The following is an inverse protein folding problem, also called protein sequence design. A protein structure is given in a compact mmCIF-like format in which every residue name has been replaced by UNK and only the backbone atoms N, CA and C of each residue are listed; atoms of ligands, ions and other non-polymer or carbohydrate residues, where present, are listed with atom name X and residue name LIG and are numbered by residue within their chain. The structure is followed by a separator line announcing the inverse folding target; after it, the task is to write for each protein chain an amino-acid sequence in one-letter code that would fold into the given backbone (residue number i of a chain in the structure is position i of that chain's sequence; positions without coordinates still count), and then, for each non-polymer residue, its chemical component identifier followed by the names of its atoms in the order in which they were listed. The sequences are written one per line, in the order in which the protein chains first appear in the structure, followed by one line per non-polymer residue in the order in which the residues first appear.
data_IF_829807323945
#
_entry.id   IF_829807323945
#
_cell.length_a   1.000
_cell.length_b   1.000
_cell.length_c   1.000
_cell.angle_alpha   90.00
_cell.angle_beta   90.00
_cell.angle_gamma   90.00
#
_symmetry.space_group_name_H-M   'P 1'
#
loop_
_entity.id
_entity.type
_entity.pdbx_description
1 polymer ?
#
# COMPACT_ATOMS: atom_id res chain seq x y z
N UNK A 1 -10.23 -27.00 5.82
CA UNK A 1 -9.27 -26.80 6.64
C UNK A 1 -9.56 -26.33 8.09
N UNK A 2 -9.18 -26.41 9.20
CA UNK A 2 -9.28 -26.28 10.55
C UNK A 2 -10.28 -26.92 11.10
N UNK A 3 -11.08 -25.96 12.28
CA UNK A 3 -11.97 -26.76 12.85
C UNK A 3 -13.32 -26.18 12.57
N UNK A 4 -14.41 -26.61 12.79
CA UNK A 4 -15.88 -26.29 12.09
C UNK A 4 -16.60 -25.03 13.03
N UNK A 5 -15.74 -23.83 13.62
CA UNK A 5 -15.72 -22.47 14.01
C UNK A 5 -15.78 -21.78 12.92
N UNK A 6 -17.28 -20.99 13.20
CA UNK A 6 -17.78 -20.09 11.86
C UNK A 6 -16.65 -18.29 11.78
N UNK A 7 -16.04 -18.22 10.43
CA UNK A 7 -14.90 -17.70 10.43
C UNK A 7 -14.74 -17.24 9.07
N UNK A 8 -14.05 -16.35 8.53
CA UNK A 8 -13.40 -16.27 7.47
C UNK A 8 -11.80 -16.95 7.16
N UNK A 9 -12.20 -17.04 6.22
CA UNK A 9 -10.39 -17.34 5.28
C UNK A 9 -10.00 -16.25 4.17
N UNK A 10 -9.03 -15.84 4.74
CA UNK A 10 -9.07 -14.98 3.19
C UNK A 10 -7.13 -14.77 3.29
N UNK A 11 -6.85 -13.63 2.16
CA UNK A 11 -5.22 -13.31 2.21
C UNK A 11 -4.60 -14.29 2.21
N UNK A 12 -4.84 -15.72 1.45
CA UNK A 12 -3.59 -16.66 0.83
C UNK A 12 -2.79 -16.20 0.28
N UNK A 13 -1.36 -16.91 0.68
CA UNK A 13 0.21 -16.64 0.66
C UNK A 13 0.88 -18.26 0.56
N UNK A 14 1.40 -18.35 -0.55
CA UNK A 14 2.32 -19.16 -0.03
C UNK A 14 4.16 -19.38 0.42
N UNK A 15 4.50 -20.31 0.94
CA UNK A 15 5.56 -20.28 1.20
C UNK A 15 6.51 -19.99 0.58
N UNK A 16 7.86 -19.65 -0.15
CA UNK A 16 8.79 -19.93 -1.09
C UNK A 16 9.08 -21.16 -1.35
N UNK A 17 8.73 -21.90 -0.64
CA UNK A 17 9.80 -23.58 -0.97
C UNK A 17 7.70 -24.44 -1.32
N UNK A 18 6.99 -23.98 -1.38
CA UNK A 18 5.59 -24.22 -1.50
C UNK A 18 5.09 -25.51 -0.46
N UNK A 19 5.60 -25.34 0.80
CA UNK A 19 5.32 -26.53 2.00
C UNK A 19 4.40 -25.95 2.56
N UNK A 20 3.94 -24.48 3.40
CA UNK A 20 3.27 -23.64 3.78
C UNK A 20 2.48 -22.59 2.85
N UNK A 21 1.07 -22.79 3.64
CA UNK A 21 0.23 -21.62 3.63
C UNK A 21 -0.39 -20.91 4.20
N UNK A 22 0.12 -19.84 3.91
CA UNK A 22 -0.34 -18.74 5.15
C UNK A 22 -1.69 -17.70 4.66
N UNK A 23 -2.78 -17.58 5.66
CA UNK A 23 -3.82 -16.96 5.68
C UNK A 23 -4.30 -16.25 6.75
N UNK A 24 -5.09 -15.33 6.64
CA UNK A 24 -5.53 -14.89 7.91
C UNK A 24 -6.93 -15.70 8.17
N UNK A 25 -7.18 -15.52 9.25
CA UNK A 25 -7.93 -16.46 9.71
C UNK A 25 -8.70 -14.82 10.88
N UNK A 26 -9.79 -14.63 10.44
CA UNK A 26 -11.03 -13.30 10.55
C UNK A 26 -12.06 -14.10 11.25
N UNK A 27 -12.40 -14.05 13.09
CA UNK A 27 -13.66 -14.38 13.40
C UNK A 27 -15.07 -13.89 13.15
N UNK A 28 -16.27 -14.29 13.31
CA UNK A 28 -16.87 -13.53 12.66
C UNK A 28 -17.68 -11.50 12.69
N UNK A 29 -17.47 -11.70 14.03
CA UNK A 29 -17.55 -10.41 15.04
C UNK A 29 -16.68 -9.47 14.26
N UNK A 30 -15.77 -9.63 13.10
CA UNK A 30 -14.23 -9.05 12.50
C UNK A 30 -14.00 -7.92 13.27
N UNK A 31 -13.12 -8.79 14.60
CA UNK A 31 -12.32 -7.78 15.57
C UNK A 31 -11.23 -8.63 15.69
N UNK A 32 -10.98 -10.24 15.61
CA UNK A 32 -10.27 -10.40 15.97
C UNK A 32 -9.47 -11.62 14.56
N UNK A 33 -8.35 -11.16 14.24
CA UNK A 33 -7.95 -11.79 12.68
C UNK A 33 -6.43 -12.37 13.40
N UNK A 34 -6.02 -13.14 13.06
CA UNK A 34 -5.06 -14.04 12.89
C UNK A 34 -4.10 -14.66 11.51
N UNK A 35 -3.18 -14.20 11.47
CA UNK A 35 -2.32 -14.60 10.41
C UNK A 35 -1.71 -16.36 10.87
N UNK A 36 -2.47 -17.44 10.18
CA UNK A 36 -2.25 -19.03 10.56
C UNK A 36 -1.12 -19.56 9.41
N UNK A 37 -0.54 -20.44 9.80
CA UNK A 37 -0.02 -21.43 8.73
C UNK A 37 -0.57 -22.91 9.09
N UNK A 38 -0.64 -22.99 7.68
CA UNK A 38 -1.46 -24.58 7.35
C UNK A 38 0.26 -25.21 6.69
N UNK A 39 -0.19 -26.69 6.71
CA UNK A 39 0.72 -27.77 5.67
C UNK A 39 0.27 -27.76 4.71
N UNK A 40 1.02 -27.55 3.63
CA UNK A 40 0.18 -27.70 1.99
C UNK A 40 0.22 -28.89 1.79
N UNK A 41 0.99 -29.93 2.25
CA UNK A 41 0.64 -31.55 2.08
C UNK A 41 -0.75 -32.08 2.61
N UNK A 42 -0.99 -31.61 3.84
CA UNK A 42 -1.81 -32.36 4.71
C UNK A 42 -3.05 -31.71 4.84
N UNK A 43 -2.76 -30.04 5.03
CA UNK A 43 -3.97 -29.14 5.52
C UNK A 43 -4.04 -28.90 6.78
N UNK A 44 -3.30 -29.92 7.61
CA UNK A 44 -3.35 -29.40 8.60
C UNK A 44 -2.60 -28.19 9.37
N UNK A 45 -3.04 -27.02 10.36
CA UNK A 45 -2.66 -25.81 11.27
C UNK A 45 -1.16 -26.98 11.66
N UNK A 46 -0.65 -25.86 11.64
CA UNK A 46 1.04 -26.05 11.77
C UNK A 46 1.16 -24.79 13.05
N UNK A 47 0.51 -23.69 12.76
CA UNK A 47 0.97 -22.52 13.63
C UNK A 47 -0.07 -21.11 13.90
N UNK A 48 0.33 -20.55 14.74
CA UNK A 48 -0.18 -18.89 14.74
C UNK A 48 0.92 -18.05 14.81
N UNK A 49 1.23 -17.22 13.85
CA UNK A 49 2.33 -16.20 14.08
C UNK A 49 1.47 -14.91 14.35
N UNK A 50 0.76 -14.57 14.47
CA UNK A 50 0.47 -13.31 14.38
C UNK A 50 -1.23 -13.04 14.82
N UNK A 51 -1.58 -12.42 16.04
CA UNK A 51 -2.75 -11.78 16.17
C UNK A 51 -2.98 -10.65 16.15
N UNK A 52 -4.40 -9.79 15.87
CA UNK A 52 -4.43 -8.16 15.91
C UNK A 52 -5.74 -8.80 16.38
N UNK A 53 -6.20 -7.80 17.33
CA UNK A 53 -7.44 -7.30 17.73
C UNK A 53 -8.03 -5.81 17.81
N UNK A 54 -9.24 -6.02 17.48
CA UNK A 54 -9.68 -3.99 18.12
C UNK A 54 -11.33 -4.05 18.53
N UNK A 55 -11.44 -3.10 19.43
CA UNK A 55 -12.72 -3.08 19.76
C UNK A 55 -13.72 -3.10 18.81
N UNK A 56 -13.48 -2.33 17.47
CA UNK A 56 -14.69 -1.69 16.46
C UNK A 56 -14.35 -3.00 15.40
N UNK A 57 -13.47 -2.78 15.14
CA UNK A 57 -12.67 -4.03 13.58
C UNK A 57 -11.49 -4.29 13.27
N UNK A 58 -10.96 -5.16 12.79
CA UNK A 58 -9.59 -5.36 11.92
C UNK A 58 -10.01 -5.77 10.50
N UNK A 59 -9.44 -4.92 9.77
CA UNK A 59 -9.41 -5.42 8.38
C UNK A 59 -8.07 -5.85 7.52
N UNK A 60 -8.22 -7.04 7.67
CA UNK A 60 -7.01 -7.73 6.78
C UNK A 60 -7.16 -7.58 5.46
N UNK A 61 -6.51 -6.55 4.45
CA UNK A 61 -7.00 -6.01 3.30
C UNK A 61 -6.16 -7.11 2.11
N UNK A 62 -4.65 -6.82 2.75
CA UNK A 62 -4.12 -7.93 1.89
C UNK A 62 -2.55 -9.01 2.36
N UNK A 63 -2.14 -10.23 1.16
CA UNK A 63 -2.16 -11.24 1.44
C UNK A 63 -0.30 -11.00 2.39
N UNK A 64 0.17 -11.74 3.00
CA UNK A 64 1.66 -11.79 3.16
C UNK A 64 2.46 -11.65 1.82
N UNK A 65 3.67 -11.01 1.39
CA UNK A 65 4.77 -10.77 0.60
C UNK A 65 5.67 -11.82 0.98
N UNK A 66 6.55 -12.21 0.85
CA UNK A 66 7.72 -13.01 0.89
C UNK A 66 8.98 -12.28 0.08
N UNK A 67 9.85 -11.81 0.76
CA UNK A 67 10.95 -11.04 0.39
C UNK A 67 12.01 -12.06 -0.17
N UNK A 68 12.08 -11.45 -2.60
CA UNK A 68 12.84 -12.65 -3.10
C UNK A 68 14.34 -12.92 -2.83
N UNK A 69 14.64 -12.36 -1.74
CA UNK A 69 15.97 -12.36 -1.00
C UNK A 69 16.67 -12.95 0.20
N UNK A 70 15.08 -12.94 1.31
CA UNK A 70 15.38 -13.92 2.30
C UNK A 70 13.83 -14.77 2.30
N UNK A 71 14.01 -16.05 2.03
CA UNK A 71 12.72 -17.23 2.50
C UNK A 71 12.00 -17.01 3.62
N UNK A 72 13.08 -16.49 4.72
CA UNK A 72 12.07 -16.18 6.33
C UNK A 72 11.85 -14.75 6.27
N UNK A 73 11.57 -14.46 6.08
CA UNK A 73 11.18 -12.83 5.55
C UNK A 73 10.02 -11.98 5.24
N UNK A 74 9.02 -11.38 5.40
CA UNK A 74 8.09 -11.14 4.53
C UNK A 74 7.72 -9.64 5.17
N UNK A 75 6.60 -9.14 3.93
CA UNK A 75 6.33 -7.84 4.45
C UNK A 75 4.26 -8.16 4.92
N UNK A 76 4.16 -7.70 5.73
CA UNK A 76 2.56 -7.53 6.07
C UNK A 76 2.45 -6.13 6.07
N UNK A 77 0.75 -5.98 6.03
CA UNK A 77 0.31 -4.68 6.10
C UNK A 77 -0.68 -4.84 6.91
N UNK A 78 -0.77 -3.89 7.61
CA UNK A 78 -1.87 -3.79 8.98
C UNK A 78 -2.02 -2.38 9.38
N UNK A 79 -3.35 -2.12 9.89
CA UNK A 79 -3.98 -0.79 9.84
C UNK A 79 -3.58 -0.59 11.80
N UNK A 80 -3.23 -1.29 12.27
CA UNK A 80 -3.46 -1.44 13.80
C UNK A 80 -2.79 -0.08 14.40
N UNK A 81 -2.51 0.92 13.88
CA UNK A 81 -1.44 2.15 14.39
C UNK A 81 -2.73 3.46 13.97
N UNK A 82 -3.71 2.77 13.01
CA UNK A 82 -4.57 4.00 12.63
C UNK A 82 -4.87 3.67 11.03
N UNK A 83 -3.77 3.90 10.27
CA UNK A 83 -3.50 3.91 8.57
C UNK A 83 -2.98 2.53 8.30
N UNK A 84 -3.24 2.20 7.19
CA UNK A 84 -2.65 0.99 6.43
C UNK A 84 -0.60 0.93 6.42
N UNK A 85 -0.21 0.39 7.30
CA UNK A 85 0.96 0.56 7.23
C UNK A 85 2.07 -0.67 6.70
N UNK A 86 3.54 -0.75 6.54
CA UNK A 86 4.35 -1.93 6.27
C UNK A 86 4.73 -2.17 7.67
N UNK A 87 4.67 -3.70 7.78
CA UNK A 87 5.55 -4.36 9.35
C UNK A 87 6.39 -5.15 8.29
N UNK A 88 7.67 -4.92 8.33
CA UNK A 88 8.86 -6.04 7.98
C UNK A 88 8.73 -7.66 9.00
N UNK A 89 8.45 -8.67 8.68
CA UNK A 89 8.67 -10.12 9.48
C UNK A 89 9.47 -10.82 9.44
N UNK A 90 9.95 -11.48 10.26
CA UNK A 90 11.14 -12.75 10.39
C UNK A 90 10.54 -13.48 10.94
N UNK A 91 10.21 -14.97 10.79
CA UNK A 91 10.66 -16.03 11.28
C UNK A 91 11.80 -16.47 12.20
N UNK A 92 11.35 -16.22 13.35
CA UNK A 92 12.21 -17.38 13.95
C UNK A 92 13.25 -18.20 13.64
N UNK A 93 14.43 -18.10 13.90
CA UNK A 93 15.67 -19.15 13.24
C UNK A 93 15.40 -20.12 13.76
N UNK A 94 15.01 -20.53 14.68
CA UNK A 94 14.74 -21.72 15.66
C UNK A 94 13.38 -22.35 15.71
N UNK A 95 13.43 -23.37 14.65
CA UNK A 95 11.87 -24.43 15.14
C UNK A 95 12.17 -24.94 16.48
N UNK A 96 12.36 -23.96 17.76
CA UNK A 96 11.85 -24.18 18.85
C UNK A 96 10.16 -24.05 18.61
N UNK A 97 9.82 -25.23 18.85
CA UNK A 97 8.35 -25.15 19.18
C UNK A 97 8.92 -25.29 20.39
N UNK A 98 8.12 -23.92 20.99
CA UNK A 98 7.48 -23.69 22.36
C UNK A 98 6.41 -24.46 22.73
N UNK A 99 6.51 -25.58 23.89
CA UNK A 99 5.23 -26.54 24.32
C UNK A 99 3.65 -25.64 23.66
N UNK A 100 3.75 -24.38 23.58
CA UNK A 100 2.46 -24.08 22.62
C UNK A 100 3.18 -23.73 21.41
N UNK A 101 2.75 -24.44 20.30
CA UNK A 101 2.62 -24.25 18.86
C UNK A 101 2.61 -22.82 18.35
N UNK A 102 3.02 -21.99 18.71
CA UNK A 102 3.50 -20.72 18.14
C UNK A 102 5.04 -20.24 17.36
N UNK A 103 5.29 -20.12 16.45
CA UNK A 103 6.53 -20.01 15.97
C UNK A 103 6.65 -17.96 16.51
N UNK A 104 7.66 -17.60 16.42
CA UNK A 104 8.04 -16.45 17.25
C UNK A 104 8.30 -15.88 15.84
N UNK A 105 7.39 -14.77 15.64
CA UNK A 105 7.47 -14.03 14.86
C UNK A 105 7.71 -12.32 14.78
N UNK A 106 9.15 -11.66 14.95
CA UNK A 106 9.69 -11.05 14.90
C UNK A 106 9.36 -9.62 13.72
N UNK A 107 8.62 -8.68 14.29
CA UNK A 107 7.59 -7.67 14.02
C UNK A 107 8.50 -6.29 14.04
N UNK A 108 8.81 -5.64 12.82
CA UNK A 108 8.95 -4.44 12.73
C UNK A 108 8.24 -3.49 11.75
N UNK A 109 7.89 -2.50 12.39
CA UNK A 109 6.83 -0.99 11.50
C UNK A 109 8.34 -0.60 10.88
N UNK A 110 7.73 -0.61 9.35
CA UNK A 110 8.85 0.27 8.46
C UNK A 110 8.01 1.64 8.11
N UNK A 111 6.77 1.40 7.66
CA UNK A 111 6.42 2.52 7.77
C UNK A 111 5.39 3.33 8.64
N UNK A 112 5.20 4.61 9.13
CA UNK A 112 4.22 5.26 10.10
C UNK A 112 3.84 6.62 9.57
N UNK A 113 2.60 7.31 10.21
CA UNK A 113 2.27 8.42 9.96
C UNK A 113 0.46 8.56 9.93
N UNK A 114 0.05 9.80 9.11
CA UNK A 114 -1.53 9.96 9.11
C UNK A 114 -1.53 9.92 7.67
N UNK A 115 -0.63 8.45 6.99
CA UNK A 115 -0.91 8.37 5.86
C UNK A 115 -1.08 6.84 5.28
N UNK A 116 -1.17 6.02 4.50
CA UNK A 116 -1.49 4.87 4.24
C UNK A 116 -0.65 4.59 2.50
N UNK A 117 0.01 3.26 2.95
CA UNK A 117 0.35 2.51 2.02
C UNK A 117 -1.02 1.75 1.34
N UNK A 118 -1.38 2.38 -0.39
CA UNK A 118 -2.33 1.66 -1.24
C UNK A 118 -2.00 0.03 -1.50
N UNK A 119 -0.70 0.62 -2.01
CA UNK A 119 -0.03 -1.01 -2.56
C UNK A 119 1.15 -0.89 -2.68
N UNK A 120 1.70 -2.28 -2.54
CA UNK A 120 2.86 -2.53 -2.67
C UNK A 120 3.24 -3.50 -4.29
N UNK A 121 3.77 -2.97 -4.65
CA UNK A 121 4.03 -2.27 -6.21
C UNK A 121 5.08 -3.61 -6.50
N UNK A 122 6.13 -4.02 -5.41
CA UNK A 122 7.01 -5.25 -5.79
C UNK A 122 8.39 -4.90 -5.14
N UNK A 123 9.31 -5.68 -5.48
CA UNK A 123 11.03 -5.69 -4.53
C UNK A 123 11.78 -5.16 -5.72
N UNK A 124 12.73 -4.77 -5.33
CA UNK A 124 13.64 -4.56 -5.67
C UNK A 124 14.73 -5.56 -5.19
N UNK A 125 14.92 -6.85 -5.35
CA UNK A 125 16.23 -7.58 -4.54
C UNK A 125 17.82 -7.23 -4.44
N UNK A 126 17.76 -6.61 -5.88
CA UNK A 126 19.72 -5.95 -5.36
C UNK A 126 19.38 -5.10 -4.26
N UNK A 127 18.77 -4.36 -4.27
CA UNK A 127 18.44 -2.85 -3.30
C UNK A 127 17.91 -3.50 -1.72
N UNK A 128 17.12 -4.64 -1.86
CA UNK A 128 16.80 -5.14 -0.76
C UNK A 128 15.88 -3.74 -0.43
N UNK A 129 14.99 -3.27 -1.10
CA UNK A 129 13.83 -2.39 -0.96
C UNK A 129 12.35 -2.35 -1.33
N UNK A 130 11.72 -2.14 -0.83
CA UNK A 130 10.22 -2.39 -1.20
C UNK A 130 9.23 -1.26 -2.40
N UNK A 131 8.99 -0.62 -3.38
CA UNK A 131 8.26 -0.34 -4.38
C UNK A 131 6.89 -0.30 -4.04
N UNK A 132 6.29 0.96 -3.20
CA UNK A 132 4.71 1.20 -3.10
C UNK A 132 4.12 2.40 -3.33
N UNK A 133 3.08 2.66 -3.10
CA UNK A 133 2.11 3.97 -4.19
C UNK A 133 1.85 3.94 -2.62
N UNK A 134 1.63 5.45 -2.15
CA UNK A 134 0.75 5.77 -1.00
C UNK A 134 0.53 7.70 -1.33
N UNK A 135 -0.24 7.54 -0.31
CA UNK A 135 -0.86 9.31 -0.19
C UNK A 135 -0.14 9.88 0.98
N UNK A 136 0.96 9.53 0.99
CA UNK A 136 1.95 10.28 2.09
C UNK A 136 1.74 12.08 1.86
N UNK A 137 2.05 12.50 0.77
CA UNK A 137 1.85 13.94 0.33
C UNK A 137 0.91 14.61 0.64
N UNK A 138 -0.19 13.81 -0.10
CA UNK A 138 -1.86 14.21 0.38
C UNK A 138 -2.90 13.30 0.09
N UNK A 139 -3.55 13.15 0.81
CA UNK A 139 -5.44 11.86 1.12
C UNK A 139 -5.64 11.84 -0.73
N UNK A 140 -5.81 13.06 -1.38
CA UNK A 140 -5.79 13.14 -2.83
C UNK A 140 -4.67 12.92 -3.94
N UNK A 141 -3.65 12.43 -3.54
CA UNK A 141 -2.64 11.88 -4.25
C UNK A 141 -2.52 10.45 -3.94
N UNK A 142 -1.95 10.52 -5.36
CA UNK A 142 -1.19 8.75 -5.04
C UNK A 142 0.41 8.88 -5.82
N UNK A 143 1.30 8.41 -4.80
CA UNK A 143 2.92 8.70 -5.62
C UNK A 143 3.54 7.46 -5.21
N UNK A 144 4.73 7.46 -5.58
CA UNK A 144 5.53 6.06 -6.06
C UNK A 144 6.92 6.85 -4.93
N UNK A 145 6.87 5.35 -3.89
CA UNK A 145 8.18 5.80 -3.40
C UNK A 145 9.13 4.06 -3.10
N UNK A 146 10.26 4.64 -3.26
CA UNK A 146 11.04 3.14 -3.08
C UNK A 146 11.36 3.18 -1.23
N UNK A 147 11.25 2.25 -0.49
CA UNK A 147 11.21 2.09 0.84
C UNK A 147 12.76 1.03 1.02
N UNK A 148 13.62 1.49 1.80
CA UNK A 148 14.72 0.66 2.48
C UNK A 148 14.31 -0.01 3.64
N UNK A 149 14.83 -1.49 3.30
CA UNK A 149 13.57 -2.89 4.48
C UNK A 149 14.44 -2.10 5.91
N UNK A 150 16.24 -2.20 5.60
CA UNK A 150 16.81 -1.95 6.81
C UNK A 150 16.34 -0.48 7.55
N UNK A 151 16.46 0.39 7.03
CA UNK A 151 16.38 1.42 8.02
C UNK A 151 14.62 2.32 7.88
N UNK A 152 14.13 1.74 6.64
CA UNK A 152 12.29 2.44 6.39
C UNK A 152 12.43 3.79 6.27
N UNK A 153 13.66 3.85 5.40
CA UNK A 153 14.04 5.01 4.94
C UNK A 153 12.85 5.65 3.29
N UNK A 154 12.31 6.23 3.07
CA UNK A 154 11.48 6.46 1.74
C UNK A 154 12.01 7.35 1.17
N UNK A 155 11.88 6.92 -0.32
CA UNK A 155 12.34 7.52 -1.29
C UNK A 155 11.26 8.14 -2.13
N UNK A 156 11.03 9.18 -2.61
CA UNK A 156 10.02 9.59 -3.49
C UNK A 156 10.72 9.18 -5.22
N UNK A 157 9.75 8.53 -6.07
CA UNK A 157 10.41 8.26 -7.18
C UNK A 157 10.03 8.90 -8.15
N UNK A 158 8.38 9.88 -7.99
CA UNK A 158 7.70 10.48 -9.13
C UNK A 158 8.36 12.33 -8.92
N UNK A 159 8.41 12.70 -9.75
CA UNK A 159 8.96 14.14 -10.27
C UNK A 159 8.23 15.29 -9.68
N UNK A 160 7.06 15.21 -8.98
CA UNK A 160 6.39 16.74 -8.91
C UNK A 160 5.79 16.18 -7.52
N UNK A 161 5.37 15.35 -6.60
CA UNK A 161 4.96 14.73 -5.27
C UNK A 161 3.29 15.57 -6.04
N UNK A 162 2.63 15.20 -6.88
CA UNK A 162 1.61 16.08 -7.27
C UNK A 162 0.99 14.70 -8.51
N UNK A 163 -0.69 14.54 -8.38
CA UNK A 163 -1.17 13.90 -9.41
C UNK A 163 -1.30 12.16 -8.81
N UNK A 164 -1.66 11.62 -9.75
CA UNK A 164 -2.32 10.35 -9.48
C UNK A 164 -1.27 9.32 -10.40
N UNK A 165 -0.61 8.68 -9.94
CA UNK A 165 0.76 7.24 -10.41
C UNK A 165 0.16 6.11 -10.62
N UNK A 166 -0.24 5.43 -11.87
CA UNK A 166 -0.55 4.34 -12.10
C UNK A 166 0.86 3.66 -12.20
N UNK A 167 1.59 3.43 -11.54
CA UNK A 167 3.15 2.71 -11.75
C UNK A 167 2.67 0.98 -11.73
N UNK A 168 3.69 0.21 -12.77
CA UNK A 168 4.46 -1.19 -13.09
C UNK A 168 5.54 -1.20 -12.18
N UNK A 169 5.78 -1.86 -12.29
CA UNK A 169 7.08 -2.19 -11.74
C UNK A 169 7.65 -3.41 -12.60
N UNK A 170 9.05 -3.45 -12.98
CA UNK A 170 9.17 -4.52 -13.90
C UNK A 170 9.76 -5.92 -13.01
N UNK A 171 10.08 -6.59 -14.09
CA UNK A 171 10.05 -8.18 -13.27
C UNK A 171 11.38 -7.96 -12.28
N UNK A 172 12.55 -7.40 -12.49
CA UNK A 172 13.53 -7.35 -11.90
C UNK A 172 13.49 -6.56 -10.67
N UNK A 173 12.46 -5.46 -10.83
CA UNK A 173 12.37 -4.51 -9.81
C UNK A 173 13.15 -3.00 -9.73
N UNK A 174 14.20 -3.25 -11.45
CA UNK A 174 14.96 -1.93 -11.53
C UNK A 174 14.29 -0.94 -12.02
N UNK A 175 13.17 -0.66 -12.73
CA UNK A 175 12.47 0.23 -13.47
C UNK A 175 10.86 0.44 -13.47
N UNK A 176 10.57 1.33 -13.02
CA UNK A 176 8.92 1.44 -12.84
C UNK A 176 8.28 2.24 -14.23
N UNK A 177 7.29 1.48 -14.58
CA UNK A 177 6.64 2.36 -15.39
C UNK A 177 5.76 2.74 -15.31
N UNK A 178 5.81 4.31 -14.85
CA UNK A 178 5.22 5.73 -14.40
C UNK A 178 3.92 6.23 -15.20
N UNK A 179 2.57 5.90 -15.27
CA UNK A 179 1.75 6.53 -16.33
C UNK A 179 0.93 7.19 -15.31
N UNK A 180 1.09 8.39 -15.30
CA UNK A 180 0.15 9.52 -14.63
C UNK A 180 -0.43 10.33 -15.12
N UNK A 181 -1.55 11.61 -14.03
CA UNK A 181 -1.84 12.50 -14.62
C UNK A 181 -2.21 13.75 -13.18
N UNK A 182 -2.35 14.70 -14.07
CA UNK A 182 -2.75 15.79 -12.71
C UNK A 182 -3.79 16.58 -13.80
N UNK A 183 -4.57 17.64 -12.72
CA UNK A 183 -5.49 18.27 -13.09
C UNK A 183 -4.88 19.49 -14.36
N UNK A 184 -3.67 19.57 -14.83
CA UNK A 184 -3.16 20.00 -15.40
C UNK A 184 -2.68 19.29 -16.98
N UNK A 185 -2.06 18.05 -16.28
CA UNK A 185 -1.60 17.10 -17.12
C UNK A 185 -2.57 15.47 -17.75
N UNK A 186 -3.20 15.93 -18.86
CA UNK A 186 -3.88 14.72 -18.73
C UNK A 186 -3.66 13.06 -18.74
N UNK A 187 -2.16 13.13 -18.99
CA UNK A 187 -1.51 12.02 -19.73
C UNK A 187 -0.12 12.13 -19.78
N UNK A 188 0.63 11.17 -18.66
CA UNK A 188 2.38 11.57 -18.52
C UNK A 188 2.61 9.67 -18.96
N UNK A 189 3.69 9.41 -19.70
CA UNK A 189 4.38 8.12 -19.27
C UNK A 189 5.74 8.47 -19.05
N UNK A 190 6.49 7.68 -18.16
CA UNK A 190 7.86 8.00 -17.60
C UNK A 190 8.15 6.52 -17.35
N UNK A 191 9.87 6.32 -17.31
CA UNK A 191 10.51 5.44 -16.78
C UNK A 191 11.37 5.67 -16.41
N UNK A 192 11.61 5.32 -15.02
CA UNK A 192 12.03 5.71 -13.60
C UNK A 192 13.05 4.86 -12.89
N UNK A 193 13.93 4.65 -12.87
CA UNK A 193 14.95 3.71 -12.57
C UNK A 193 15.01 3.89 -10.90
N UNK A 194 15.27 2.56 -10.03
CA UNK A 194 14.44 3.00 -8.91
C UNK A 194 15.88 2.61 -8.15
N UNK A 195 16.93 2.55 -8.32
CA UNK A 195 18.08 2.75 -7.67
C UNK A 195 18.84 4.10 -7.81
N UNK A 196 18.48 5.29 -8.56
CA UNK A 196 19.00 6.17 -8.89
C UNK A 196 17.59 7.37 -9.00
N UNK A 197 16.87 7.04 -8.95
CA UNK A 197 15.68 8.14 -9.14
C UNK A 197 15.79 8.73 -10.97
N UNK A 198 16.76 8.31 -11.63
CA UNK A 198 16.66 9.21 -13.00
C UNK A 198 15.16 8.83 -13.62
N UNK A 199 14.66 9.48 -14.45
CA UNK A 199 13.22 9.82 -14.77
C UNK A 199 13.81 10.07 -15.98
N UNK A 200 13.13 9.41 -17.36
CA UNK A 200 12.86 8.91 -18.32
C UNK A 200 11.49 9.35 -19.30
N UNK A 201 11.12 10.31 -19.53
CA UNK A 201 10.05 10.71 -20.41
C UNK A 201 9.78 10.34 -21.30
N UNK A 202 8.73 9.24 -21.71
CA UNK A 202 8.44 8.09 -22.59
C UNK A 202 7.03 9.31 -23.51
N UNK A 203 6.98 9.58 -23.13
CA UNK A 203 5.37 10.14 -24.18
C UNK A 203 4.42 11.58 -23.05
N UNK A 204 3.97 11.99 -23.43
CA UNK A 204 3.30 13.38 -23.00
C UNK A 204 1.79 13.86 -23.63
N UNK A 205 0.68 13.35 -23.11
CA UNK A 205 -0.58 13.51 -24.05
C UNK A 205 -0.33 15.35 -24.49
N UNK A 206 -0.94 15.50 -25.51
CA UNK A 206 -1.18 16.80 -25.91
C UNK A 206 -2.62 17.13 -25.57
N UNK A 207 -2.59 18.14 -24.57
CA UNK A 207 -3.97 18.56 -24.27
C UNK A 207 -5.12 18.79 -25.18
N UNK A 208 -6.56 18.06 -25.33
CA UNK A 208 -7.11 17.65 -26.04
C UNK A 208 -8.28 18.86 -25.58
N UNK A 209 -8.25 19.65 -24.97
CA UNK A 209 -9.28 20.78 -24.69
C UNK A 209 -7.95 22.35 -24.84
N UNK A 210 -7.48 21.82 -25.78
CA UNK A 210 -6.40 23.58 -26.74
C UNK A 210 -7.75 23.79 -27.44
N UNK A 211 -7.51 25.60 -26.91
CA UNK A 211 -8.57 25.95 -28.14
C UNK A 211 -10.06 25.82 -27.53
N UNK A 212 -10.31 24.92 -26.69
CA UNK A 212 -11.49 25.39 -26.00
C UNK A 212 -11.80 25.82 -24.52
N UNK A 213 -13.36 26.69 -24.97
CA UNK A 213 -13.10 27.29 -23.39
C UNK A 213 -13.44 26.26 -22.45
N UNK A 214 -12.76 25.48 -21.48
CA UNK A 214 -13.32 24.77 -20.74
C UNK A 214 -13.67 25.53 -19.00
N UNK A 215 -14.28 24.40 -18.07
CA UNK A 215 -14.13 25.08 -17.10
C UNK A 215 -12.90 25.34 -16.05
N UNK A 216 -12.77 26.08 -15.24
CA UNK A 216 -11.96 26.34 -14.52
C UNK A 216 -11.66 24.67 -13.17
N UNK A 217 -10.74 23.87 -13.04
CA UNK A 217 -10.63 23.16 -12.11
C UNK A 217 -9.71 23.46 -11.25
N UNK A 218 -10.15 23.39 -9.56
CA UNK A 218 -9.26 23.34 -8.63
C UNK A 218 -9.35 22.55 -7.53
N UNK A 219 -8.48 22.17 -6.67
CA UNK A 219 -8.40 21.29 -5.63
C UNK A 219 -7.90 21.90 -4.96
N UNK A 220 -8.48 21.69 -3.05
CA UNK A 220 -7.57 22.48 -1.89
C UNK A 220 -8.11 21.48 -0.57
N UNK A 221 -7.91 22.11 0.33
CA UNK A 221 -8.93 21.71 1.63
C UNK A 221 -9.03 23.03 2.20
N UNK A 222 -10.29 22.54 3.33
CA UNK A 222 -10.70 23.74 4.58
C UNK A 222 -10.90 22.55 5.44
N UNK A 223 -10.71 23.55 6.75
CA UNK A 223 -10.97 23.06 8.05
C UNK A 223 -12.27 22.43 8.19
N UNK A 224 -12.69 21.30 9.15
CA UNK A 224 -13.99 21.08 9.08
C UNK A 224 -14.40 21.73 10.35
N UNK A 225 -15.67 21.99 10.77
CA UNK A 225 -15.99 22.59 11.95
C UNK A 225 -15.04 22.00 13.30
N UNK A 226 -14.59 20.70 13.60
CA UNK A 226 -13.58 21.29 15.02
C UNK A 226 -12.35 21.72 14.87
N UNK A 227 -11.90 22.89 13.59
CA UNK A 227 -11.19 23.11 13.51
C UNK A 227 -9.83 22.59 13.12
N UNK A 228 -9.79 21.41 13.02
CA UNK A 228 -8.39 20.46 13.23
C UNK A 228 -8.53 19.77 11.86
N UNK A 229 -10.11 18.97 11.83
CA UNK A 229 -9.88 18.02 10.28
C UNK A 229 -10.01 18.70 9.02
N UNK A 230 -9.05 18.26 8.02
CA UNK A 230 -8.52 18.69 6.86
C UNK A 230 -10.07 18.21 5.94
N UNK A 231 -11.18 19.10 5.34
CA UNK A 231 -11.81 18.32 4.33
C UNK A 231 -11.24 18.73 3.01
N UNK A 232 -11.00 18.06 2.20
CA UNK A 232 -10.40 18.26 0.47
C UNK A 232 -11.92 18.33 -0.16
N UNK A 233 -11.29 19.38 -1.33
CA UNK A 233 -12.45 19.25 -1.91
C UNK A 233 -11.69 19.53 -3.17
N UNK A 234 -12.89 19.30 -4.47
CA UNK A 234 -12.69 19.69 -5.38
C UNK A 234 -13.45 20.56 -6.26
N UNK A 235 -13.53 21.29 -6.97
CA UNK A 235 -14.14 22.82 -7.47
C UNK A 235 -14.04 22.97 -9.34
N UNK A 236 -15.12 22.65 -9.77
CA UNK A 236 -15.46 22.83 -11.24
C UNK A 236 -15.90 24.02 -10.94
N UNK A 237 -15.60 25.32 -11.83
CA UNK A 237 -16.32 26.96 -11.92
C UNK A 237 -16.74 26.59 -13.50
N UNK A 238 -18.40 26.93 -13.46
CA UNK A 238 -18.60 28.01 -15.11
C UNK A 238 -17.59 27.94 -15.92
N UNK A 239 -17.98 28.02 -17.08
CA UNK A 239 -17.31 29.07 -17.90
C UNK A 239 -17.59 30.25 -18.12
N UNK A 240 -16.88 31.06 -17.63
CA UNK A 240 -17.28 32.45 -17.45
C UNK A 240 -17.26 32.83 -16.29
N UNK A 241 -17.09 31.96 -15.09
CA UNK A 241 -16.94 32.26 -13.62
C UNK A 241 -17.42 33.88 -13.37
N UNK A 242 -18.40 34.44 -12.79
CA UNK A 242 -18.75 35.63 -12.59
C UNK A 242 -18.73 35.73 -10.88
N UNK A 243 -17.60 36.03 -9.89
CA UNK A 243 -17.32 35.70 -8.79
C UNK A 243 -18.43 36.56 -7.75
N UNK A 244 -19.25 37.50 -8.73
CA UNK A 244 -20.50 38.25 -7.89
C UNK A 244 -22.07 37.82 -8.17
N UNK A 245 -22.06 36.31 -8.69
CA UNK A 245 -23.23 35.99 -9.23
C UNK A 245 -23.41 34.71 -8.41
N UNK A 246 -24.39 34.31 -7.71
CA UNK A 246 -24.27 33.17 -7.15
C UNK A 246 -25.08 32.21 -8.40
N UNK A 247 -24.29 30.62 -8.14
CA UNK A 247 -24.27 30.00 -8.76
C UNK A 247 -24.93 28.75 -8.06
N UNK A 248 -26.23 27.26 -8.28
CA UNK A 248 -25.94 26.24 -7.40
C UNK A 248 -25.01 25.40 -7.27
N UNK A 249 -24.95 24.83 -6.49
CA UNK A 249 -24.57 23.99 -5.93
C UNK A 249 -24.85 22.71 -5.69
#
# INVERSE_FOLDING_TARGET
AGDPTDRYFTNIAWSPDSKTIYMFELNRDQNDCRLTAYSAETGEKTGELYRETDEKYVEPCHPIQFLPWDNSSFIMQSRKDGYNHLYFCTLGKNGSRMASNTESLEIKQLTSGKWEVMEVLGFNAKRKSIIIASNECSPIQRNIFVVDTKTGKRTMMDDCGKGWHNATLSGNGQFIYDNYSTPTVPRKIAIVNTENGKRTSYFTAKNPWKGYNVPEYSCGSIKADDGVTDLYWRMVKPVNFDPNKKYPT
#
